data_IF_313814773034
#
_entry.id   IF_313814773034
#
_cell.length_a   1.000
_cell.length_b   1.000
_cell.length_c   1.000
_cell.angle_alpha   90.00
_cell.angle_beta   90.00
_cell.angle_gamma   90.00
#
_symmetry.space_group_name_H-M   'P 1'
#
loop_
_entity.id
_entity.type
_entity.pdbx_description
1 polymer ?
#
# COMPACT_ATOMS: atom_id res chain seq x y z
N UNK A 1 -7.13 -0.96 10.63
CA UNK A 1 -5.95 0.13 9.72
C UNK A 1 -5.93 -0.80 8.74
N UNK A 2 -4.79 -1.81 9.16
CA UNK A 2 -4.55 -2.92 7.71
C UNK A 2 -5.40 -3.33 7.16
N UNK A 3 -6.60 -4.42 8.18
CA UNK A 3 -7.35 -5.21 7.21
C UNK A 3 -8.60 -4.46 6.84
N UNK A 4 -8.83 -2.96 6.67
CA UNK A 4 -9.82 -2.27 6.54
C UNK A 4 -9.64 -1.28 4.99
N UNK A 5 -7.85 -1.52 4.90
CA UNK A 5 -7.41 -0.85 3.55
C UNK A 5 -7.38 -2.08 2.98
N UNK A 6 -7.19 -3.59 3.15
CA UNK A 6 -7.12 -4.90 2.63
C UNK A 6 -8.34 -4.51 1.94
N UNK A 7 -9.42 -5.12 2.49
CA UNK A 7 -10.80 -4.89 2.17
C UNK A 7 -11.19 -3.86 1.29
N UNK A 8 -10.89 -3.09 1.31
CA UNK A 8 -10.53 -1.56 0.36
C UNK A 8 -10.63 -1.84 -1.07
N UNK A 9 -8.74 -2.29 -1.10
CA UNK A 9 -8.67 -3.16 -1.90
C UNK A 9 -9.02 -3.98 -3.11
N UNK A 10 -9.08 -4.73 -2.43
CA UNK A 10 -9.97 -6.10 -2.76
C UNK A 10 -11.17 -5.37 -3.57
N UNK A 11 -11.89 -4.98 -2.85
CA UNK A 11 -13.51 -4.47 -3.30
C UNK A 11 -12.87 -4.01 -4.63
N UNK A 12 -12.58 -2.74 -4.21
CA UNK A 12 -11.95 -2.01 -5.94
C UNK A 12 -11.80 -2.54 -6.83
N UNK A 13 -10.41 -3.35 -6.58
CA UNK A 13 -9.95 -4.46 -7.62
C UNK A 13 -10.79 -5.42 -8.44
N UNK A 14 -11.75 -6.03 -7.52
CA UNK A 14 -12.97 -6.92 -7.78
C UNK A 14 -13.52 -6.28 -8.99
N UNK A 15 -14.04 -5.20 -8.31
CA UNK A 15 -15.24 -3.89 -8.93
C UNK A 15 -14.60 -3.59 -10.80
N UNK A 16 -13.37 -3.40 -10.55
CA UNK A 16 -12.13 -3.19 -11.83
C UNK A 16 -12.10 -4.43 -12.60
N UNK A 17 -12.36 -5.69 -12.29
CA UNK A 17 -12.11 -6.89 -12.87
C UNK A 17 -13.65 -6.82 -13.60
N UNK A 18 -14.98 -6.74 -12.75
CA UNK A 18 -16.25 -7.48 -13.87
C UNK A 18 -16.55 -6.16 -14.30
N UNK A 19 -15.61 -4.96 -14.38
CA UNK A 19 -15.63 -3.86 -15.63
C UNK A 19 -17.11 -2.86 -14.59
N UNK A 20 -17.44 -3.09 -13.79
CA UNK A 20 -18.48 -2.01 -12.67
C UNK A 20 -17.91 -0.91 -11.93
N UNK A 21 -16.37 -0.68 -12.35
CA UNK A 21 -16.05 0.42 -11.85
C UNK A 21 -16.33 1.80 -11.66
N UNK A 22 -16.50 2.30 -10.87
CA UNK A 22 -16.93 4.09 -11.52
C UNK A 22 -16.10 4.84 -12.11
N UNK A 23 -14.68 4.28 -11.57
CA UNK A 23 -13.52 5.13 -12.62
C UNK A 23 -13.40 4.83 -13.69
N UNK A 24 -13.80 3.58 -14.30
CA UNK A 24 -13.53 3.36 -15.84
C UNK A 24 -13.07 4.26 -16.58
N UNK A 25 -14.49 4.75 -16.80
CA UNK A 25 -14.18 6.11 -17.59
C UNK A 25 -12.95 6.95 -17.89
N UNK A 26 -12.87 7.27 -16.60
CA UNK A 26 -11.50 8.55 -16.48
C UNK A 26 -10.54 7.57 -16.62
N UNK A 27 -10.64 6.20 -15.92
CA UNK A 27 -8.87 5.46 -16.73
C UNK A 27 -9.13 5.08 -18.22
N UNK A 28 -10.04 5.28 -19.11
CA UNK A 28 -10.46 4.84 -20.10
C UNK A 28 -9.84 5.97 -21.15
N UNK A 29 -10.45 7.69 -20.71
CA UNK A 29 -9.56 8.53 -21.15
C UNK A 29 -8.27 8.65 -20.63
N UNK A 30 -7.69 8.50 -19.42
CA UNK A 30 -6.63 8.86 -19.05
C UNK A 30 -5.22 8.09 -20.21
N UNK A 31 -5.78 6.73 -20.52
CA UNK A 31 -4.71 5.81 -21.21
C UNK A 31 -5.08 5.88 -22.41
N UNK A 32 -4.77 6.74 -23.73
CA UNK A 32 -5.53 6.82 -24.45
C UNK A 32 -4.08 5.99 -25.72
N UNK A 33 -3.04 5.24 -24.80
CA UNK A 33 -2.24 4.39 -25.84
C UNK A 33 -2.31 3.22 -25.14
N UNK A 34 -3.10 2.19 -24.55
CA UNK A 34 -3.42 1.49 -24.37
C UNK A 34 -4.54 0.93 -24.27
N UNK A 35 -5.32 -0.32 -24.88
CA UNK A 35 -6.88 -0.52 -25.24
C UNK A 35 -7.23 -0.81 -23.63
N UNK A 36 -8.45 -0.34 -23.07
CA UNK A 36 -9.14 -0.29 -21.28
C UNK A 36 -9.60 -1.45 -20.81
N UNK A 37 -9.91 -2.09 -22.25
CA UNK A 37 -10.29 -3.35 -22.06
C UNK A 37 -9.59 -4.30 -21.09
N UNK A 38 -8.25 -3.94 -21.21
CA UNK A 38 -7.48 -4.70 -20.72
C UNK A 38 -6.30 -4.13 -19.85
N UNK A 39 -6.41 -2.84 -19.83
CA UNK A 39 -5.71 -2.50 -18.67
C UNK A 39 -6.25 -1.99 -17.79
N UNK A 40 -8.00 -1.82 -17.04
CA UNK A 40 -8.46 -1.83 -16.58
C UNK A 40 -8.91 -3.36 -15.45
N UNK A 41 -8.90 -4.43 -16.33
CA UNK A 41 -8.70 -5.24 -15.22
C UNK A 41 -7.30 -6.00 -14.99
N UNK A 42 -6.30 -5.90 -15.49
CA UNK A 42 -5.21 -5.54 -14.92
C UNK A 42 -4.79 -4.34 -13.83
N UNK A 43 -5.22 -3.16 -13.68
CA UNK A 43 -5.20 -2.36 -12.95
C UNK A 43 -6.02 -3.11 -11.45
N UNK A 44 -7.05 -3.73 -11.95
CA UNK A 44 -8.36 -4.45 -10.27
C UNK A 44 -7.26 -5.48 -10.12
N UNK A 45 -6.31 -6.44 -10.82
CA UNK A 45 -5.82 -7.63 -10.09
C UNK A 45 -4.69 -7.16 -9.69
N UNK A 46 -3.98 -6.06 -9.96
CA UNK A 46 -2.96 -5.14 -9.24
C UNK A 46 -3.62 -5.11 -7.47
N UNK A 47 -4.67 -4.36 -7.51
CA UNK A 47 -5.29 -3.95 -6.44
C UNK A 47 -5.84 -5.00 -5.28
N UNK A 48 -6.44 -6.10 -6.12
CA UNK A 48 -6.51 -7.57 -5.18
C UNK A 48 -5.09 -8.01 -4.78
N UNK A 49 -4.63 -8.29 -5.80
CA UNK A 49 -2.76 -8.30 -5.22
C UNK A 49 -2.17 -7.76 -3.84
N UNK A 50 -2.27 -6.33 -3.83
CA UNK A 50 -2.34 -5.38 -3.14
C UNK A 50 -2.99 -5.62 -1.53
N UNK A 51 -4.10 -6.05 -1.66
CA UNK A 51 -5.05 -5.97 -0.54
C UNK A 51 -4.54 -7.53 -0.05
N UNK A 52 -4.29 -8.56 -0.44
CA UNK A 52 -3.93 -10.11 0.14
C UNK A 52 -3.07 -9.58 0.57
N UNK A 53 -1.46 -8.71 -0.45
CA UNK A 53 -0.48 -8.64 0.54
C UNK A 53 0.04 -7.57 1.42
N UNK A 54 -1.83 -7.16 1.65
CA UNK A 54 -2.01 -6.25 2.99
C UNK A 54 -2.07 -7.19 4.11
N UNK A 55 -3.30 -8.41 4.05
CA UNK A 55 -3.23 -9.69 4.94
C UNK A 55 -1.92 -10.27 5.47
N UNK A 56 -1.06 -10.11 4.46
CA UNK A 56 0.35 -11.43 5.03
C UNK A 56 1.36 -10.47 5.60
N UNK A 57 1.81 -10.87 7.05
CA UNK A 57 2.42 -9.44 7.91
C UNK A 57 3.82 -9.62 7.12
N UNK A 58 4.47 -10.29 6.41
CA UNK A 58 5.78 -11.08 6.01
C UNK A 58 5.92 -9.74 4.08
N UNK A 59 4.85 -9.67 3.83
CA UNK A 59 5.17 -9.05 2.63
C UNK A 59 4.43 -7.55 2.62
N UNK A 60 4.98 -6.68 3.94
CA UNK A 60 4.24 -5.66 4.03
C UNK A 60 4.79 -4.77 3.44
N UNK A 61 6.27 -4.89 3.49
CA UNK A 61 7.07 -3.70 2.82
C UNK A 61 6.95 -3.55 1.24
N UNK A 62 7.07 -4.84 0.33
CA UNK A 62 6.96 -4.54 -0.79
C UNK A 62 5.17 -4.59 -1.15
N UNK A 63 4.57 -4.65 -0.47
CA UNK A 63 3.30 -4.48 -0.90
C UNK A 63 3.05 -2.95 -0.56
N UNK A 64 3.57 -2.19 0.49
CA UNK A 64 3.06 -0.66 0.12
C UNK A 64 4.06 0.03 -0.56
N UNK A 65 5.45 -0.43 -1.27
CA UNK A 65 6.07 0.12 -1.81
C UNK A 65 4.91 -0.31 -3.36
N UNK A 66 4.23 -1.05 -3.82
CA UNK A 66 3.38 -1.88 -4.80
C UNK A 66 2.41 -0.53 -4.66
N UNK A 67 1.72 -0.37 -3.37
CA UNK A 67 1.00 0.47 -3.13
C UNK A 67 0.89 1.94 -3.61
N UNK A 68 1.98 2.68 -3.05
CA UNK A 68 2.77 3.60 -3.44
C UNK A 68 2.68 4.12 -4.14
N UNK A 69 3.36 3.13 -5.84
CA UNK A 69 3.73 3.07 -7.14
C UNK A 69 1.95 2.81 -7.57
N UNK A 70 1.30 2.12 -7.43
CA UNK A 70 0.04 2.31 -7.69
C UNK A 70 -1.30 3.64 -7.67
N UNK A 71 -0.98 4.01 -6.60
CA UNK A 71 -1.16 5.71 -5.96
C UNK A 71 -0.69 6.71 -6.79
N UNK A 72 0.41 6.62 -7.29
CA UNK A 72 1.01 7.28 -8.49
C UNK A 72 0.63 7.13 -9.87
N UNK A 73 0.27 6.10 -10.14
CA UNK A 73 -0.51 5.80 -11.42
C UNK A 73 -2.22 6.53 -11.33
N UNK A 74 -2.46 6.31 -10.32
CA UNK A 74 -4.24 6.83 -9.94
C UNK A 74 -4.27 8.20 -10.22
N UNK A 75 -3.28 9.07 -9.23
CA UNK A 75 -3.10 10.56 -9.29
C UNK A 75 -3.06 11.15 -10.63
N UNK A 76 -2.66 10.64 -11.70
CA UNK A 76 -2.40 10.82 -12.86
C UNK A 76 -3.23 11.59 -13.62
N UNK A 77 -4.29 11.23 -13.65
CA UNK A 77 -5.74 11.97 -14.49
C UNK A 77 -5.94 13.38 -13.54
N UNK A 78 -5.40 13.63 -12.50
CA UNK A 78 -5.56 14.94 -12.17
C UNK A 78 -4.75 16.20 -12.79
N UNK A 79 -3.52 15.04 -12.91
CA UNK A 79 -2.28 15.96 -13.74
C UNK A 79 -3.08 16.51 -15.31
N UNK A 80 -3.37 15.17 -15.81
CA UNK A 80 -3.43 15.09 -17.40
C UNK A 80 -5.16 15.31 -17.25
N UNK A 81 -6.12 15.67 -17.26
CA UNK A 81 -7.21 15.41 -17.76
C UNK A 81 -8.15 16.61 -16.80
N UNK A 82 -7.32 17.55 -16.42
CA UNK A 82 -8.04 18.34 -15.18
C UNK A 82 -9.50 18.99 -15.09
N UNK A 83 -9.86 19.05 -16.60
CA UNK A 83 -11.10 19.27 -16.94
C UNK A 83 -12.08 18.18 -16.97
N UNK A 84 -12.05 17.34 -16.81
CA UNK A 84 -12.37 15.76 -16.34
C UNK A 84 -13.01 15.55 -14.75
N UNK A 85 -12.15 16.04 -13.97
CA UNK A 85 -11.73 16.05 -12.62
C UNK A 85 -12.03 16.81 -12.14
N UNK A 86 -12.33 18.11 -12.41
CA UNK A 86 -12.79 19.81 -12.07
C UNK A 86 -14.19 20.16 -12.53
N UNK A 87 -14.59 20.98 -12.12
CA UNK A 87 -15.57 21.73 -13.25
C UNK A 87 -14.93 23.31 -12.67
N UNK A 88 -14.82 23.54 -11.57
CA UNK A 88 -13.46 24.90 -11.20
C UNK A 88 -12.45 23.97 -10.68
N UNK A 89 -11.60 24.51 -11.27
CA UNK A 89 -9.96 24.28 -10.60
C UNK A 89 -9.62 25.07 -9.61
N UNK A 90 -9.06 24.76 -8.33
CA UNK A 90 -8.92 23.86 -8.03
C UNK A 90 -10.10 23.25 -6.79
N UNK A 91 -11.09 24.09 -6.43
CA UNK A 91 -12.21 24.20 -5.70
C UNK A 91 -13.50 23.38 -6.15
N UNK A 92 -13.90 23.07 -7.00
CA UNK A 92 -15.18 22.34 -7.65
C UNK A 92 -14.29 20.70 -8.22
N UNK A 93 -14.28 19.73 -7.10
CA UNK A 93 -14.29 18.35 -8.09
C UNK A 93 -15.37 17.74 -8.49
N UNK A 94 -15.34 17.15 -9.20
CA UNK A 94 -15.99 16.63 -10.09
C UNK A 94 -16.42 14.86 -9.27
N UNK A 95 -17.34 13.82 -8.83
CA UNK A 95 -17.30 12.73 -8.67
C UNK A 95 -16.18 11.84 -9.18
N UNK A 96 -15.51 12.34 -10.27
CA UNK A 96 -13.70 11.54 -10.72
C UNK A 96 -12.88 11.64 -9.86
N UNK A 97 -13.33 13.62 -9.68
CA UNK A 97 -12.18 13.95 -9.13
C UNK A 97 -11.82 13.40 -7.23
N UNK A 98 -12.87 13.89 -6.97
CA UNK A 98 -13.16 13.31 -5.26
C UNK A 98 -12.77 11.91 -5.57
N UNK A 99 -13.27 10.89 -5.86
CA UNK A 99 -12.33 9.27 -5.81
C UNK A 99 -11.14 9.18 -6.05
N UNK A 100 -10.57 10.07 -6.69
CA UNK A 100 -8.83 10.72 -6.82
C UNK A 100 -8.41 10.79 -5.52
N UNK A 101 -9.18 12.12 -4.86
CA UNK A 101 -8.57 12.80 -3.90
C UNK A 101 -8.52 11.99 -2.60
N UNK A 102 -9.91 10.83 -2.75
CA UNK A 102 -9.68 10.37 -1.69
C UNK A 102 -8.51 9.00 -1.04
N UNK A 103 -8.37 8.56 -2.46
CA UNK A 103 -6.65 7.90 -2.72
C UNK A 103 -5.73 8.43 -1.57
N UNK A 104 -5.46 9.89 -1.62
CA UNK A 104 -5.16 10.71 -0.27
C UNK A 104 -4.67 10.08 1.15
N UNK A 105 -6.31 9.60 1.55
CA UNK A 105 -6.50 9.09 2.63
C UNK A 105 -5.99 7.69 2.70
N UNK A 106 -5.88 7.01 1.57
CA UNK A 106 -4.98 5.40 2.00
C UNK A 106 -4.05 5.38 1.70
N UNK A 107 -3.51 6.69 0.72
CA UNK A 107 -1.62 6.50 1.18
C UNK A 107 -1.66 6.61 2.90
N UNK A 108 -2.09 7.86 3.32
CA UNK A 108 -1.72 8.19 4.23
C UNK A 108 -1.82 6.83 5.78
N UNK A 109 -2.81 6.20 5.54
CA UNK A 109 -3.17 4.67 5.84
C UNK A 109 -1.67 3.61 5.54
N UNK A 110 -1.54 3.57 4.41
CA UNK A 110 -0.21 2.89 4.13
C UNK A 110 1.16 3.31 4.67
N UNK A 111 1.27 4.93 5.12
CA UNK A 111 2.26 5.16 5.73
C UNK A 111 2.76 4.87 6.93
N UNK A 112 1.01 5.33 7.70
CA UNK A 112 0.78 4.90 9.21
C UNK A 112 1.51 3.08 9.54
N UNK A 113 1.05 2.26 8.11
CA UNK A 113 1.53 0.43 8.90
C UNK A 113 2.76 0.37 8.32
N UNK A 114 3.13 1.61 7.13
CA UNK A 114 4.54 1.12 7.18
C UNK A 114 5.41 1.21 8.50
N UNK A 115 5.23 2.81 9.17
CA UNK A 115 5.80 3.21 10.32
C UNK A 115 5.63 2.29 11.76
N UNK A 116 4.64 1.87 11.27
CA UNK A 116 4.30 0.63 12.90
C UNK A 116 5.00 -1.03 12.46
N UNK A 117 5.06 -1.08 11.18
CA UNK A 117 5.79 -1.84 10.85
C UNK A 117 7.50 -1.93 10.77
N UNK A 118 7.83 -0.88 10.63
CA UNK A 118 9.30 -0.52 10.93
C UNK A 118 9.59 -0.57 12.93
N UNK A 119 8.88 0.00 13.34
CA UNK A 119 8.78 -0.03 15.07
C UNK A 119 8.98 -1.41 15.72
N UNK A 120 8.01 -2.06 14.92
CA UNK A 120 7.83 -3.65 15.37
C UNK A 120 9.59 -4.19 14.93
N UNK A 121 9.67 -3.98 13.38
CA UNK A 121 10.93 -5.01 13.30
C UNK A 121 11.96 -3.97 13.84
N UNK A 122 12.35 -3.08 14.13
CA UNK A 122 13.46 -2.73 14.97
C UNK A 122 13.59 -3.16 16.62
N UNK A 123 12.33 -3.55 17.27
CA UNK A 123 12.08 -3.68 18.56
C UNK A 123 12.54 -5.41 18.93
N UNK A 124 12.25 -5.88 17.94
CA UNK A 124 12.15 -7.21 17.44
C UNK A 124 13.99 -7.72 17.73
N UNK A 125 14.25 -7.16 16.94
CA UNK A 125 15.84 -6.94 16.35
C UNK A 125 16.31 -6.48 17.46
N UNK A 126 16.66 -5.50 18.37
CA UNK A 126 17.15 -5.36 19.45
C UNK A 126 16.82 -6.02 20.64
N UNK A 127 15.93 -6.61 20.91
CA UNK A 127 15.70 -7.41 22.03
C UNK A 127 16.21 -8.50 21.84
N UNK A 128 16.46 -8.98 20.29
CA UNK A 128 17.52 -10.36 20.03
C UNK A 128 19.05 -9.75 20.06
N UNK A 129 19.53 -9.22 19.83
CA UNK A 129 20.55 -8.31 20.31
C UNK A 129 20.76 -8.15 21.64
N UNK A 130 19.88 -7.90 22.66
CA UNK A 130 20.35 -8.18 23.88
C UNK A 130 20.29 -9.40 24.32
N UNK A 131 19.16 -10.57 23.97
CA UNK A 131 19.40 -11.89 24.49
C UNK A 131 20.44 -12.40 23.97
N UNK A 132 21.30 -11.98 22.90
CA UNK A 132 22.81 -12.78 22.92
C UNK A 132 23.69 -12.39 23.58
N UNK A 133 24.03 -10.93 24.03
CA UNK A 133 24.83 -10.31 25.20
C UNK A 133 24.87 -11.00 26.21
N UNK A 134 23.37 -11.33 26.91
CA UNK A 134 23.29 -12.12 27.97
C UNK A 134 23.94 -13.45 27.96
N UNK A 135 23.85 -14.24 26.90
CA UNK A 135 23.85 -15.64 26.19
C UNK A 135 25.59 -15.84 26.57
N UNK A 136 26.05 -14.72 25.75
CA UNK A 136 27.72 -14.82 25.69
C UNK A 136 28.61 -14.61 26.74
N UNK A 137 27.34 -13.77 27.99
CA UNK A 137 28.23 -13.46 29.32
C UNK A 137 28.06 -14.75 30.07
N UNK A 138 26.73 -15.45 30.02
CA UNK A 138 26.72 -16.59 30.96
C UNK A 138 27.56 -17.44 30.26
N UNK A 139 27.82 -18.29 29.18
CA UNK A 139 28.95 -18.87 28.97
C UNK A 139 30.40 -18.54 29.37
N UNK A 140 30.95 -17.31 29.36
CA UNK A 140 31.98 -16.56 30.05
C UNK A 140 32.36 -16.59 31.17
N UNK A 141 31.18 -16.65 32.06
CA UNK A 141 30.95 -16.71 33.68
C UNK A 141 31.48 -18.29 34.09
N UNK A 142 30.49 -19.09 33.43
CA UNK A 142 30.62 -20.32 33.46
C UNK A 142 32.15 -21.23 33.37
N UNK A 143 32.84 -20.48 32.13
CA UNK A 143 34.15 -21.26 32.29
C UNK A 143 35.53 -20.74 33.38
N UNK A 144 34.69 -19.61 33.76
CA UNK A 144 35.82 -19.22 34.78
C UNK A 144 35.86 -19.82 36.39
N UNK A 145 34.30 -20.24 36.18
CA UNK A 145 34.21 -21.12 37.53
C UNK A 145 34.78 -22.46 37.93
N UNK A 146 34.47 -23.22 36.60
CA UNK A 146 35.16 -24.36 36.44
C UNK A 146 37.07 -24.54 36.16
N UNK A 147 37.56 -23.37 36.70
CA UNK A 147 39.05 -23.38 36.35
C UNK A 147 39.98 -23.24 38.36
N UNK A 148 38.48 -23.44 39.03
CA UNK A 148 39.39 -22.90 39.75
C UNK A 148 39.00 -24.05 40.88
#
# INVERSE_FOLDING_TARGET
MRIALAIIYIWFGILKIFGVSPAGDLVEKTVFWFKPEFFIPILGVCEVFIGLGLLVRKWIPETILLLLLHMIATLTPIFMLQSSCFEIFPYEPTLAGQYIIKNLVLVAGALVISGKYNEDYYAAMNLEKEQDKFGVTTQSGNHQILNK
#
